data_IF_199034890659
#
_entry.id   IF_199034890659
#
_cell.length_a   1.000
_cell.length_b   1.000
_cell.length_c   1.000
_cell.angle_alpha   90.00
_cell.angle_beta   90.00
_cell.angle_gamma   90.00
#
_symmetry.space_group_name_H-M   'P 1'
#
loop_
_entity.id
_entity.type
_entity.pdbx_description
1 polymer ?
#
# COMPACT_ATOMS: atom_id res chain seq x y z
N UNK A 1 -51.51 -7.79 16.01
CA UNK A 1 -50.49 -8.07 14.79
C UNK A 1 -49.79 -6.45 14.32
N UNK A 2 -49.17 -5.92 14.83
CA UNK A 2 -48.27 -5.17 14.60
C UNK A 2 -46.52 -4.56 15.48
N UNK A 3 -46.36 -5.57 16.37
CA UNK A 3 -45.32 -5.50 16.98
C UNK A 3 -43.88 -6.47 15.87
N UNK A 4 -44.52 -7.49 15.28
CA UNK A 4 -43.38 -7.74 14.44
C UNK A 4 -42.79 -7.11 13.26
N UNK A 5 -43.57 -5.95 12.67
CA UNK A 5 -42.89 -5.08 11.82
C UNK A 5 -41.48 -4.43 11.99
N UNK A 6 -41.33 -4.13 13.09
CA UNK A 6 -40.33 -3.18 14.06
C UNK A 6 -39.37 -4.03 14.07
N UNK A 7 -39.39 -5.24 14.28
CA UNK A 7 -38.09 -6.25 14.41
C UNK A 7 -37.33 -6.74 12.96
N UNK A 8 -38.42 -6.15 11.60
CA UNK A 8 -37.87 -6.92 10.69
C UNK A 8 -37.04 -5.53 9.51
N UNK A 9 -36.93 -4.27 10.83
CA UNK A 9 -36.45 -2.93 10.25
C UNK A 9 -34.95 -2.86 10.53
N UNK A 10 -34.52 -4.16 11.36
CA UNK A 10 -32.95 -3.66 11.94
C UNK A 10 -32.40 -4.17 11.29
N UNK A 11 -32.41 -5.44 10.21
CA UNK A 11 -31.01 -5.98 9.68
C UNK A 11 -30.42 -5.59 8.24
N UNK A 12 -30.78 -4.12 7.80
CA UNK A 12 -30.10 -3.51 7.01
C UNK A 12 -28.59 -2.98 7.35
N UNK A 13 -27.97 -3.62 7.72
CA UNK A 13 -26.64 -3.12 7.62
C UNK A 13 -25.80 -3.37 6.69
N UNK A 14 -25.54 -2.35 5.94
CA UNK A 14 -24.95 -2.54 4.57
C UNK A 14 -23.68 -2.89 4.36
N UNK A 15 -23.06 -3.88 3.99
CA UNK A 15 -21.97 -4.07 4.17
C UNK A 15 -21.24 -2.87 2.85
N UNK A 16 -20.87 -2.25 3.51
CA UNK A 16 -20.08 -0.92 3.07
C UNK A 16 -18.70 -1.42 3.07
N UNK A 17 -17.82 -1.27 1.88
CA UNK A 17 -16.72 -2.14 1.48
C UNK A 17 -15.86 -1.32 2.39
N UNK A 18 -14.92 -1.51 3.22
CA UNK A 18 -13.89 -1.23 4.58
C UNK A 18 -13.24 -0.45 3.33
N UNK A 19 -12.71 0.93 3.47
CA UNK A 19 -11.24 2.06 2.60
C UNK A 19 -10.41 1.19 3.14
N UNK A 20 -8.95 0.69 2.58
CA UNK A 20 -8.47 0.31 3.00
C UNK A 20 -7.18 0.86 2.07
N UNK A 21 -6.11 1.28 2.74
CA UNK A 21 -4.80 1.91 2.49
C UNK A 21 -3.62 1.24 2.95
N UNK A 22 -2.82 0.39 2.26
CA UNK A 22 -2.06 -0.77 2.75
C UNK A 22 -0.45 0.16 1.82
N UNK A 23 0.60 -0.02 2.43
CA UNK A 23 1.87 -0.40 1.71
C UNK A 23 2.52 -1.80 1.54
N UNK A 24 2.91 -2.26 0.15
CA UNK A 24 3.50 -3.25 0.23
C UNK A 24 4.91 -3.14 -0.34
N UNK A 25 5.75 -4.02 -0.09
CA UNK A 25 6.93 -3.84 -0.51
C UNK A 25 7.25 -5.27 -1.07
N UNK A 26 8.41 -5.41 -2.04
CA UNK A 26 8.41 -6.42 -2.78
C UNK A 26 9.06 -7.53 -1.80
N UNK A 27 10.30 -7.13 -0.86
CA UNK A 27 10.97 -7.90 -0.28
C UNK A 27 10.98 -7.50 1.40
N UNK A 28 10.76 -7.98 2.53
CA UNK A 28 11.07 -7.54 4.00
C UNK A 28 12.76 -7.89 4.10
N UNK A 29 13.55 -8.27 3.35
CA UNK A 29 14.99 -7.92 3.82
C UNK A 29 15.42 -8.48 2.29
N UNK A 30 16.51 -7.17 2.00
CA UNK A 30 17.43 -7.17 0.41
C UNK A 30 18.83 -6.82 1.27
N UNK A 31 19.45 -7.52 0.52
CA UNK A 31 20.84 -6.92 -0.22
C UNK A 31 21.42 -4.91 -0.19
N UNK A 32 22.34 -4.08 0.27
CA UNK A 32 22.45 -2.96 -0.27
C UNK A 32 22.75 -2.70 -1.34
N UNK A 33 23.05 -3.42 -2.72
CA UNK A 33 22.77 -3.17 -3.99
C UNK A 33 21.76 -3.82 -4.47
N UNK A 34 20.64 -4.18 -3.83
CA UNK A 34 19.26 -5.00 -4.35
C UNK A 34 18.28 -3.28 -4.44
N UNK A 35 17.46 -3.57 -5.28
CA UNK A 35 16.15 -2.70 -5.51
C UNK A 35 15.11 -3.24 -4.51
N UNK A 36 14.80 -2.37 -4.35
CA UNK A 36 13.51 -2.56 -3.53
C UNK A 36 11.98 -1.91 -4.42
N UNK A 37 10.89 -2.32 -4.51
CA UNK A 37 10.08 -2.15 -4.99
C UNK A 37 8.88 -1.95 -4.01
N UNK A 38 8.65 -0.42 -3.83
CA UNK A 38 7.30 -0.02 -2.61
C UNK A 38 6.02 0.30 -3.51
N UNK A 39 4.97 -0.48 -3.47
CA UNK A 39 3.58 -0.03 -3.82
C UNK A 39 2.94 0.42 -2.55
N UNK A 40 1.94 1.56 -2.81
CA UNK A 40 1.39 2.36 -1.83
C UNK A 40 -0.38 1.92 -2.61
N UNK A 41 -1.08 1.22 -1.84
CA UNK A 41 -2.11 0.40 -2.46
C UNK A 41 -3.66 0.88 -1.89
N UNK A 42 -4.77 1.56 -2.66
CA UNK A 42 -5.59 2.20 -1.85
C UNK A 42 -7.01 1.25 -3.28
N UNK A 43 -7.88 0.89 -1.94
CA UNK A 43 -8.87 0.01 -2.77
C UNK A 43 -9.99 1.21 -3.07
N UNK A 44 -9.50 2.22 -3.38
CA UNK A 44 -10.99 3.59 -3.69
C UNK A 44 -10.08 4.35 -4.07
N UNK A 45 -11.01 5.58 -5.03
CA UNK A 45 -10.49 6.37 -5.98
C UNK A 45 -10.01 7.45 -4.88
N UNK A 46 -9.19 7.13 -3.91
CA UNK A 46 -8.68 8.53 -3.57
C UNK A 46 -7.65 9.61 -4.06
N UNK A 47 -7.87 11.00 -3.47
CA UNK A 47 -6.62 11.67 -3.84
C UNK A 47 -5.88 12.54 -3.01
N UNK A 48 -5.28 13.48 -3.39
CA UNK A 48 -4.07 14.14 -2.61
C UNK A 48 -3.36 13.05 -2.23
N UNK A 49 -2.86 11.70 -2.80
CA UNK A 49 -1.74 11.33 -2.15
C UNK A 49 -0.36 11.84 -1.83
N UNK A 50 0.31 11.71 -0.38
CA UNK A 50 1.28 12.27 0.05
C UNK A 50 2.30 11.21 0.38
N UNK A 51 3.12 11.11 -0.67
CA UNK A 51 4.39 10.18 0.17
C UNK A 51 5.03 10.60 1.16
N UNK A 52 5.50 9.78 1.61
CA UNK A 52 6.93 9.21 2.79
C UNK A 52 7.65 9.67 2.36
N UNK A 53 8.75 10.50 3.66
CA UNK A 53 10.17 10.83 3.55
C UNK A 53 10.79 9.30 3.24
N UNK A 54 11.53 8.99 2.17
CA UNK A 54 12.07 7.48 1.99
C UNK A 54 13.71 7.53 2.99
N UNK A 55 13.47 7.85 4.15
CA UNK A 55 14.66 8.04 4.85
C UNK A 55 15.60 6.77 4.69
N UNK A 56 17.02 6.41 4.08
CA UNK A 56 18.12 5.68 4.28
C UNK A 56 17.72 4.78 3.04
N UNK A 57 16.80 5.44 2.25
CA UNK A 57 16.82 5.11 0.67
C UNK A 57 16.76 6.14 -0.27
N UNK A 58 17.67 5.77 -1.70
CA UNK A 58 17.57 6.31 -2.25
C UNK A 58 16.79 6.04 -3.45
N UNK A 59 15.27 6.84 -3.79
CA UNK A 59 14.63 6.97 -5.27
C UNK A 59 15.19 7.00 -6.48
N UNK A 60 15.04 5.62 -7.12
CA UNK A 60 15.62 5.48 -8.20
C UNK A 60 14.94 5.44 -9.68
N UNK A 61 13.19 5.22 -8.80
CA UNK A 61 12.48 5.88 -9.85
C UNK A 61 10.92 5.99 -9.14
N UNK A 62 10.01 6.49 -10.13
CA UNK A 62 8.67 6.82 -9.52
C UNK A 62 8.49 7.81 -8.92
N UNK A 63 6.89 8.29 -8.56
CA UNK A 63 5.92 7.68 -8.71
C UNK A 63 5.13 6.92 -9.86
N UNK A 64 5.11 5.95 -10.25
CA UNK A 64 4.04 5.41 -11.29
C UNK A 64 3.01 4.38 -11.09
N UNK A 65 1.74 5.18 -11.30
CA UNK A 65 0.53 4.82 -11.25
C UNK A 65 0.10 4.34 -11.91
N UNK A 66 -1.06 3.15 -11.25
CA UNK A 66 -1.94 2.46 -12.21
C UNK A 66 -3.15 2.17 -10.85
N UNK A 67 -4.16 2.36 -12.17
CA UNK A 67 -5.35 2.19 -11.59
C UNK A 67 -6.14 1.34 -12.45
N UNK A 68 -6.72 0.22 -11.47
CA UNK A 68 -7.44 -0.95 -11.91
C UNK A 68 -8.96 -1.08 -11.63
N UNK A 69 -9.81 -1.12 -12.15
CA UNK A 69 -11.14 -1.71 -11.47
C UNK A 69 -11.72 -2.40 -12.35
N UNK A 70 -12.46 -3.77 -11.85
CA UNK A 70 -13.43 -5.08 -12.35
C UNK A 70 -14.32 -5.00 -11.82
N UNK A 71 -15.12 -5.91 -12.15
CA UNK A 71 -16.60 -6.12 -12.06
C UNK A 71 -16.62 -7.62 -12.24
N UNK A 72 -16.76 -8.10 -11.38
CA UNK A 72 -17.00 -9.98 -11.28
C UNK A 72 -17.94 -10.42 -10.48
N UNK A 73 -19.19 -11.16 -10.82
CA UNK A 73 -20.10 -11.79 -10.25
C UNK A 73 -20.87 -11.06 -9.49
N UNK A 74 -20.90 -9.53 -9.83
CA UNK A 74 -21.79 -8.13 -9.39
C UNK A 74 -20.97 -7.62 -8.20
N UNK A 75 -19.38 -7.90 -7.93
CA UNK A 75 -18.81 -7.57 -7.05
C UNK A 75 -17.96 -6.38 -7.85
N UNK A 76 -17.82 -5.24 -7.83
CA UNK A 76 -17.14 -4.40 -8.06
C UNK A 76 -15.64 -4.55 -7.13
N UNK A 77 -14.54 -4.03 -7.73
CA UNK A 77 -13.31 -3.70 -7.03
C UNK A 77 -12.64 -2.75 -7.78
N UNK A 78 -11.69 -1.80 -6.99
CA UNK A 78 -11.35 -0.72 -7.05
C UNK A 78 -9.87 -1.12 -6.96
N UNK A 79 -8.64 -0.50 -7.85
CA UNK A 79 -7.44 -0.60 -6.90
C UNK A 79 -6.61 0.63 -7.83
N UNK A 80 -6.06 1.42 -6.78
CA UNK A 80 -4.92 2.58 -7.19
C UNK A 80 -3.88 2.71 -6.82
N UNK A 81 -2.92 2.24 -7.11
CA UNK A 81 -1.37 2.09 -6.67
C UNK A 81 -0.07 2.75 -7.27
N UNK A 82 0.51 3.43 -6.28
CA UNK A 82 1.76 4.65 -6.48
C UNK A 82 2.76 3.76 -6.20
N UNK A 83 3.43 3.30 -7.37
CA UNK A 83 4.74 2.28 -7.21
C UNK A 83 6.00 3.57 -6.98
N UNK A 84 6.71 2.86 -6.44
CA UNK A 84 8.68 3.43 -6.18
C UNK A 84 9.47 2.19 -6.32
N UNK A 85 10.68 2.62 -6.99
CA UNK A 85 12.02 1.85 -6.82
C UNK A 85 12.94 2.59 -6.05
N UNK A 86 13.47 1.96 -4.94
CA UNK A 86 14.09 2.55 -4.05
C UNK A 86 15.73 1.50 -4.12
N UNK A 87 16.66 1.61 -3.81
CA UNK A 87 18.17 1.64 -3.50
C UNK A 87 18.37 1.89 -2.00
N UNK A 88 18.90 0.97 -0.87
CA UNK A 88 19.40 1.51 0.54
C UNK A 88 20.29 1.92 0.14
N UNK A 89 21.28 3.09 1.03
CA UNK A 89 21.96 3.52 1.32
C UNK A 89 22.73 2.91 2.25
N UNK A 90 22.32 2.29 3.22
CA UNK A 90 22.95 1.75 4.49
C UNK A 90 22.16 0.34 4.69
N UNK A 91 23.13 -0.05 6.03
CA UNK A 91 22.54 -1.19 6.37
C UNK A 91 21.68 -1.42 7.77
N UNK A 92 20.91 -2.71 7.75
CA UNK A 92 20.34 -2.41 9.25
C UNK A 92 18.69 -2.36 8.57
N UNK A 93 18.00 -1.72 10.10
CA UNK A 93 16.57 -2.27 10.23
C UNK A 93 16.30 -0.71 9.58
N UNK A 94 15.82 -0.65 8.17
CA UNK A 94 15.03 0.80 8.18
C UNK A 94 13.62 0.57 7.67
N UNK A 95 12.90 1.87 7.62
CA UNK A 95 11.66 1.78 7.67
C UNK A 95 10.77 3.07 6.54
N UNK A 96 10.02 2.23 5.91
CA UNK A 96 9.09 3.11 5.38
C UNK A 96 7.91 3.67 5.77
N UNK A 97 8.21 4.93 5.76
CA UNK A 97 7.17 5.86 6.95
C UNK A 97 6.04 5.54 6.44
N UNK A 98 4.96 5.78 7.19
CA UNK A 98 3.30 6.25 6.33
C UNK A 98 3.30 7.19 5.26
N UNK A 99 2.47 6.54 4.29
CA UNK A 99 2.13 7.65 3.23
C UNK A 99 0.17 8.38 3.84
N UNK A 100 0.17 8.99 3.25
CA UNK A 100 -1.31 9.61 2.96
C UNK A 100 -2.18 9.98 2.09
N UNK A 101 -3.31 9.31 2.33
CA UNK A 101 -4.36 9.94 0.87
C UNK A 101 -6.03 10.33 1.50
N UNK A 102 -6.13 10.85 0.78
CA UNK A 102 -7.47 11.79 0.77
C UNK A 102 -8.57 11.05 0.34
N UNK A 103 -9.88 10.90 1.21
CA UNK A 103 -11.25 10.31 0.15
C UNK A 103 -12.25 11.08 1.50
N UNK A 104 -13.08 11.82 0.47
CA UNK A 104 -14.47 12.58 1.41
C UNK A 104 -13.92 13.03 2.26
N UNK A 105 -13.01 14.08 2.05
CA UNK A 105 -12.30 15.09 3.34
C UNK A 105 -11.51 14.48 4.58
N UNK A 106 -11.75 12.98 4.26
CA UNK A 106 -10.60 12.09 5.59
C UNK A 106 -9.26 12.24 4.96
N UNK A 107 -8.59 11.92 6.05
CA UNK A 107 -7.08 11.60 5.56
C UNK A 107 -7.17 10.05 5.93
N UNK A 108 -6.36 9.45 4.99
CA UNK A 108 -6.31 7.88 5.40
C UNK A 108 -4.51 7.90 5.30
N UNK A 109 -4.34 6.75 6.05
CA UNK A 109 -2.36 6.65 6.26
C UNK A 109 -2.11 5.15 6.04
N UNK A 110 -1.42 4.64 5.52
CA UNK A 110 -0.84 3.03 5.35
C UNK A 110 0.00 3.16 6.99
N UNK A 111 0.14 1.91 7.39
CA UNK A 111 1.01 1.15 8.31
C UNK A 111 2.54 1.94 7.73
N UNK A 112 3.55 1.92 8.65
CA UNK A 112 4.95 1.79 8.50
C UNK A 112 5.34 0.31 8.32
N UNK A 113 6.26 0.37 7.39
CA UNK A 113 6.97 -1.01 6.80
C UNK A 113 8.19 -1.07 7.46
N UNK A 114 8.73 -2.23 8.17
CA UNK A 114 10.05 -2.07 8.67
C UNK A 114 11.01 -3.09 7.47
N UNK A 115 12.54 -3.10 7.00
CA UNK A 115 12.97 -3.33 5.92
C UNK A 115 14.03 -3.64 6.42
N UNK A 116 14.82 -4.95 6.42
CA UNK A 116 16.14 -5.53 6.90
C UNK A 116 17.24 -5.44 5.73
N UNK A 117 17.81 -4.37 5.78
CA UNK A 117 19.07 -4.05 4.76
C UNK A 117 20.14 -5.04 5.23
N UNK A 118 20.70 -6.15 4.20
CA UNK A 118 21.92 -6.79 4.82
C UNK A 118 22.87 -6.37 3.72
N UNK A 119 24.30 -6.96 3.66
CA UNK A 119 25.55 -6.55 3.28
C UNK A 119 25.04 -6.88 1.48
N UNK A 120 25.94 -6.29 0.54
CA UNK A 120 25.49 -6.62 -0.71
C UNK A 120 25.67 -7.79 -0.61
N UNK A 121 24.87 -8.41 -1.94
CA UNK A 121 24.45 -9.96 -2.10
C UNK A 121 25.81 -9.65 -2.83
N UNK A 122 26.42 -11.17 -3.15
CA UNK A 122 27.76 -11.51 -4.03
C UNK A 122 27.40 -11.93 -5.28
N UNK A 123 27.28 -11.54 -6.10
CA UNK A 123 27.08 -12.03 -7.53
C UNK A 123 28.13 -13.10 -7.86
N UNK A 124 27.77 -14.34 -8.04
CA UNK A 124 28.49 -15.41 -8.68
C UNK A 124 29.23 -14.51 -9.72
N UNK A 125 30.52 -15.39 -9.76
CA UNK A 125 31.61 -15.02 -10.40
C UNK A 125 31.22 -16.35 -11.08
N UNK A 126 30.66 -16.12 -12.77
CA UNK A 126 30.59 -17.12 -13.61
C UNK A 126 32.36 -17.70 -14.24
N UNK A 127 31.76 -18.91 -13.89
CA UNK A 127 33.29 -19.71 -14.35
C UNK A 127 34.36 -19.83 -15.24
#
# INVERSE_FOLDING_TARGET
MKRYLILLLLSFHGLWAQVQFETKVSKNTLGLNERLRVDFVMNIDGDNFDEPSFDGFRVIAGPSQQVSQSWINGKSSFEKIYSYYLIPNQKGNLIIKQATIEYNGQVYKTSPVRVHVTAAVEQPKDP
#
